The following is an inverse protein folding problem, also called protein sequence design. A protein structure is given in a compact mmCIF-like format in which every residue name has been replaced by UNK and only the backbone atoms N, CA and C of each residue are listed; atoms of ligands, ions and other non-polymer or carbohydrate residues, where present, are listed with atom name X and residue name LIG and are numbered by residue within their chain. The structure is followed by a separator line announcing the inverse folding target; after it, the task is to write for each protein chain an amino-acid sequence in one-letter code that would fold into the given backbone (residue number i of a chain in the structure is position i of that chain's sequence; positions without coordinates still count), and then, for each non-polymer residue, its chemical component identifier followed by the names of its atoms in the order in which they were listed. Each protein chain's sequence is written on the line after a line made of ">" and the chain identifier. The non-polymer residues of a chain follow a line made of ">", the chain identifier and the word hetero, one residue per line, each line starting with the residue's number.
data_IF_761872565462
#
_entry.id   IF_761872565462
#
_cell.length_a   1.000
_cell.length_b   1.000
_cell.length_c   1.000
_cell.angle_alpha   90.00
_cell.angle_beta   90.00
_cell.angle_gamma   90.00
#
_symmetry.space_group_name_H-M   'P 1'
#
loop_
_entity.id
_entity.type
_entity.pdbx_description
1 polymer ?
#
# COMPACT_ATOMS: atom_id res chain seq x y z
N UNK A 1 37.65 13.84 15.12
CA UNK A 1 37.32 13.12 14.71
C UNK A 1 35.94 11.85 15.70
N UNK A 2 35.54 12.11 16.26
CA UNK A 2 34.31 11.30 17.23
C UNK A 2 32.95 12.39 16.83
N UNK A 3 33.01 12.98 17.00
CA UNK A 3 31.81 14.28 16.37
C UNK A 3 31.64 13.96 15.17
N UNK A 4 32.34 13.70 14.16
CA UNK A 4 32.31 13.98 12.96
C UNK A 4 31.12 12.60 12.42
N UNK A 5 31.73 11.57 13.06
CA UNK A 5 31.19 10.25 12.65
C UNK A 5 30.06 10.40 13.32
N UNK A 6 29.48 10.78 14.80
CA UNK A 6 28.18 10.80 14.73
C UNK A 6 27.62 11.51 13.74
N UNK A 7 27.89 12.83 13.42
CA UNK A 7 27.20 13.65 12.05
C UNK A 7 26.67 12.61 11.09
N UNK A 8 27.68 12.23 10.19
CA UNK A 8 27.65 10.82 9.27
C UNK A 8 26.39 9.70 9.62
N UNK A 9 26.51 9.48 10.68
CA UNK A 9 25.42 8.29 10.97
C UNK A 9 23.78 8.81 11.44
N UNK A 10 23.57 10.08 11.50
CA UNK A 10 22.45 11.08 11.12
C UNK A 10 22.08 10.89 9.69
N UNK A 11 23.22 10.97 9.11
CA UNK A 11 22.67 10.91 7.48
C UNK A 11 22.21 9.74 6.89
N UNK A 12 22.71 9.05 7.38
CA UNK A 12 22.16 7.26 7.16
C UNK A 12 21.12 6.64 7.56
N UNK A 13 19.64 7.72 7.77
CA UNK A 13 18.17 7.41 7.61
C UNK A 13 18.03 7.42 6.38
N UNK A 14 18.47 5.91 5.65
CA UNK A 14 18.02 5.45 4.51
C UNK A 14 16.19 5.57 4.13
N UNK A 15 15.91 6.21 3.06
CA UNK A 15 14.47 6.39 2.81
C UNK A 15 13.85 4.49 3.47
N UNK A 16 12.95 4.77 4.25
CA UNK A 16 12.35 3.81 4.76
C UNK A 16 10.85 3.73 4.20
N UNK A 17 10.18 2.76 3.85
CA UNK A 17 8.68 2.62 3.38
C UNK A 17 7.86 3.85 4.03
N UNK A 18 6.86 4.42 3.68
CA UNK A 18 5.96 5.38 4.78
C UNK A 18 4.95 4.09 5.27
N UNK A 19 4.71 3.14 4.78
CA UNK A 19 4.04 1.80 5.51
C UNK A 19 4.79 0.83 4.73
N UNK A 20 4.63 -0.60 5.73
CA UNK A 20 5.46 -1.81 4.58
C UNK A 20 4.42 -3.07 5.90
N UNK A 21 3.89 -3.95 4.80
CA UNK A 21 3.86 -5.49 5.16
C UNK A 21 4.34 -6.32 3.97
N UNK A 22 5.44 -6.76 4.36
CA UNK A 22 6.63 -8.05 3.45
C UNK A 22 5.03 -8.48 3.18
N UNK A 23 5.23 -8.72 1.79
CA UNK A 23 5.89 -8.57 0.11
C UNK A 23 5.33 -7.17 0.13
N UNK A 24 4.79 -6.46 1.00
CA UNK A 24 4.14 -4.80 0.53
C UNK A 24 4.36 -3.99 0.65
N UNK A 25 4.27 -2.66 0.16
CA UNK A 25 5.43 -1.24 0.29
C UNK A 25 4.65 -0.23 -0.34
N UNK A 26 4.71 0.68 0.89
CA UNK A 26 3.93 2.35 0.08
C UNK A 26 5.60 2.77 -0.04
N UNK A 27 5.61 3.53 -1.29
CA UNK A 27 6.74 4.48 -1.85
C UNK A 27 6.43 5.15 -2.90
N UNK A 28 7.48 5.80 -3.52
CA UNK A 28 7.24 6.91 -3.77
C UNK A 28 8.32 6.80 -5.16
N UNK A 29 7.69 6.92 -6.29
CA UNK A 29 8.48 7.30 -8.07
C UNK A 29 7.70 8.02 -8.65
N UNK A 30 8.77 9.37 -9.06
CA UNK A 30 8.26 10.26 -10.01
C UNK A 30 7.26 11.59 -9.06
N UNK A 31 7.45 11.21 -7.81
CA UNK A 31 6.10 12.22 -6.75
C UNK A 31 4.97 11.76 -6.72
N UNK A 32 4.67 10.53 -7.29
CA UNK A 32 3.43 9.29 -7.16
C UNK A 32 3.84 8.38 -6.04
N UNK A 33 2.69 8.74 -5.02
CA UNK A 33 2.60 7.53 -4.04
C UNK A 33 1.86 6.57 -4.40
N UNK A 34 2.51 5.38 -4.41
CA UNK A 34 1.82 4.19 -4.66
C UNK A 34 2.01 3.02 -3.50
N UNK A 35 0.80 2.34 -3.25
CA UNK A 35 1.43 0.70 -2.65
C UNK A 35 1.46 0.09 -3.64
N UNK A 36 2.37 -1.02 -3.65
CA UNK A 36 2.72 -1.97 -4.35
C UNK A 36 3.10 -3.77 -3.87
N UNK A 37 3.47 -4.24 -4.70
CA UNK A 37 4.23 -5.14 -4.12
C UNK A 37 5.72 -5.31 -4.55
N UNK A 38 6.44 -5.28 -3.20
CA UNK A 38 8.18 -5.48 -3.70
C UNK A 38 8.42 -6.74 -4.31
N UNK A 39 9.70 -6.38 -5.28
CA UNK A 39 10.34 -7.53 -6.21
C UNK A 39 11.84 -7.93 -5.54
N UNK A 40 11.81 -6.90 -4.70
CA UNK A 40 13.33 -6.75 -4.11
C UNK A 40 14.40 -5.25 -5.06
N UNK A 41 15.50 -5.47 -4.19
CA UNK A 41 16.50 -4.52 -4.72
C UNK A 41 15.88 -3.17 -5.51
N UNK A 42 14.35 -2.45 -4.39
CA UNK A 42 13.74 -1.20 -5.49
C UNK A 42 13.05 -1.21 -6.17
N UNK A 43 12.35 -2.69 -6.81
CA UNK A 43 11.68 -3.27 -8.34
C UNK A 43 10.58 -3.11 -7.64
N UNK A 44 9.55 -2.68 -7.84
CA UNK A 44 8.06 -3.34 -7.52
C UNK A 44 7.23 -3.09 -8.61
N UNK A 45 6.06 -3.87 -8.53
CA UNK A 45 4.45 -3.95 -9.20
C UNK A 45 3.58 -3.20 -8.51
N UNK A 46 3.36 -2.02 -8.54
CA UNK A 46 2.01 -0.99 -7.99
C UNK A 46 0.66 -1.73 -8.67
N UNK A 47 0.07 -1.30 -7.31
CA UNK A 47 -0.96 -1.86 -7.00
C UNK A 47 -2.30 -1.02 -6.75
N UNK A 48 -2.28 -0.03 -5.94
CA UNK A 48 -2.80 1.03 -6.06
C UNK A 48 -2.31 2.74 -6.08
N UNK A 49 -2.53 3.27 -6.88
CA UNK A 49 -1.89 4.64 -6.13
C UNK A 49 -2.82 5.56 -5.22
N UNK A 50 -1.96 6.82 -4.68
CA UNK A 50 -2.55 7.42 -3.97
C UNK A 50 -3.18 7.24 -2.97
N UNK A 51 -2.25 5.71 -2.11
CA UNK A 51 -3.66 4.88 -0.98
C UNK A 51 -3.36 6.44 0.43
N UNK A 52 -4.02 6.74 0.21
CA UNK A 52 -4.65 7.68 2.13
C UNK A 52 -4.80 6.74 3.32
N UNK A 53 -4.99 5.75 3.71
CA UNK A 53 -5.19 4.87 4.73
C UNK A 53 -5.25 3.27 4.42
N UNK A 54 -4.19 2.87 5.03
CA UNK A 54 -4.75 1.34 4.72
C UNK A 54 -4.25 0.17 5.95
N UNK A 55 -5.38 -0.68 5.74
CA UNK A 55 -5.65 -1.73 6.85
C UNK A 55 -5.23 -2.77 6.45
N UNK A 56 -4.94 -4.46 7.73
CA UNK A 56 -4.95 -5.27 6.88
C UNK A 56 -5.02 -6.19 8.35
N UNK A 57 -5.39 -7.36 7.29
CA UNK A 57 -5.19 -8.67 8.06
C UNK A 57 -4.61 -9.94 7.58
N UNK A 58 -4.56 -11.05 7.78
CA UNK A 58 -3.89 -12.54 7.29
C UNK A 58 -4.56 -12.55 5.93
N UNK A 59 -5.23 -11.67 5.53
CA UNK A 59 -6.16 -12.19 3.96
C UNK A 59 -5.97 -11.27 3.16
N UNK A 60 -6.43 -9.92 3.81
CA UNK A 60 -6.73 -8.82 2.71
C UNK A 60 -5.91 -7.80 3.39
N UNK A 61 -5.92 -7.03 2.37
CA UNK A 61 -5.30 -5.44 2.59
C UNK A 61 -6.67 -4.47 2.60
N UNK A 62 -6.78 -3.35 3.16
CA UNK A 62 -7.73 -2.87 2.73
C UNK A 62 -7.32 -1.31 2.21
N UNK A 63 -7.89 -0.69 1.02
CA UNK A 63 -7.08 0.82 1.07
C UNK A 63 -8.16 1.89 0.75
N UNK A 64 -8.17 2.61 1.42
CA UNK A 64 -9.21 4.07 0.71
C UNK A 64 -7.81 5.02 0.11
N UNK A 65 -8.08 5.58 -1.16
CA UNK A 65 -7.36 5.78 -2.15
C UNK A 65 -7.45 6.73 -2.76
N UNK A 66 -6.99 8.01 -3.35
CA UNK A 66 -7.56 8.99 -4.29
C UNK A 66 -6.93 9.15 -5.29
N UNK A 67 -6.89 7.83 -6.54
CA UNK A 67 -6.15 7.86 -7.73
C UNK A 67 -6.95 9.06 -8.86
N UNK A 68 -5.96 10.18 -9.06
CA UNK A 68 -6.51 11.35 -10.47
C UNK A 68 -7.67 11.73 -9.32
N UNK A 69 -7.58 11.95 -8.06
CA UNK A 69 -8.67 13.06 -7.24
C UNK A 69 -9.96 12.65 -7.00
N UNK A 70 -10.35 11.26 -7.52
CA UNK A 70 -11.25 10.43 -7.68
C UNK A 70 -11.21 9.83 -6.02
N UNK A 71 -11.67 9.63 -5.40
CA UNK A 71 -11.60 8.79 -3.78
C UNK A 71 -12.27 7.60 -4.19
N UNK A 72 -11.96 6.52 -3.48
CA UNK A 72 -12.42 4.96 -3.40
C UNK A 72 -12.26 4.26 -2.30
N UNK A 73 -12.81 2.76 -2.17
CA UNK A 73 -12.32 1.98 -1.54
C UNK A 73 -11.74 0.55 -2.19
N UNK A 74 -10.96 0.01 -1.78
CA UNK A 74 -10.19 -1.06 -2.41
C UNK A 74 -10.00 -2.34 -1.68
N UNK A 75 -9.58 -3.70 -2.07
CA UNK A 75 -9.21 -3.93 -1.52
C UNK A 75 -8.13 -5.60 -2.54
N UNK A 76 -6.75 -5.52 -2.09
CA UNK A 76 -6.32 -6.88 -2.00
C UNK A 76 -6.33 -8.05 -1.30
N UNK A 77 -6.58 -8.75 -2.31
CA UNK A 77 -6.60 -10.52 -2.04
C UNK A 77 -4.77 -11.12 -2.00
N UNK A 78 -4.42 -11.05 -0.50
CA UNK A 78 -2.88 -11.64 -0.40
C UNK A 78 -2.72 -13.23 -0.42
N UNK A 79 -3.44 -13.83 -0.66
CA UNK A 79 -3.67 -14.98 -0.70
C UNK A 79 -3.52 -15.37 -2.46
N UNK A 80 -4.03 -14.32 -3.28
CA UNK A 80 -4.64 -14.42 -4.85
C UNK A 80 -2.96 -13.67 -5.36
N UNK A 81 -3.01 -12.77 -4.82
CA UNK A 81 -1.92 -11.84 -5.34
C UNK A 81 -0.31 -12.36 -5.36
N UNK A 82 0.26 -11.86 -5.52
CA UNK A 82 1.92 -12.30 -6.19
C UNK A 82 2.82 -11.71 -7.21
N UNK A 83 3.87 -11.79 -7.12
CA UNK A 83 4.77 -11.31 -7.83
C UNK A 83 5.21 -10.96 -9.75
N UNK A 84 4.19 -12.00 -10.07
CA UNK A 84 3.22 -11.70 -11.54
C UNK A 84 2.31 -11.98 -12.10
N UNK A 85 1.51 -11.31 -10.98
CA UNK A 85 0.41 -10.82 -11.25
C UNK A 85 0.50 -9.33 -11.72
N UNK A 86 -0.56 -9.31 -13.02
CA UNK A 86 -0.58 -8.09 -13.55
C UNK A 86 -0.98 -7.12 -12.48
N UNK A 87 -0.60 -6.05 -12.86
CA UNK A 87 -0.72 -4.50 -11.60
C UNK A 87 -2.16 -4.40 -10.92
N UNK A 88 -3.35 -4.96 -11.85
CA UNK A 88 -4.82 -5.02 -11.14
C UNK A 88 -5.57 -6.17 -10.68
N UNK A 89 -4.86 -7.49 -11.49
CA UNK A 89 -5.38 -8.78 -11.41
C UNK A 89 -6.11 -8.75 -9.75
N UNK A 90 -5.72 -8.74 -8.68
CA UNK A 90 -6.14 -8.98 -7.26
C UNK A 90 -6.33 -7.59 -6.95
N UNK A 91 -6.34 -6.79 -7.12
CA UNK A 91 -7.07 -5.18 -6.72
C UNK A 91 -8.25 -5.63 -6.82
N UNK A 92 -9.42 -5.12 -6.19
CA UNK A 92 -10.56 -5.00 -6.32
C UNK A 92 -10.66 -3.61 -5.54
N UNK A 93 -11.89 -2.86 -6.68
CA UNK A 93 -12.73 -1.59 -6.88
C UNK A 93 -12.74 -0.67 -7.93
N UNK A 94 -12.97 0.13 -7.75
CA UNK A 94 -13.00 1.39 -7.11
C UNK A 94 -14.40 0.88 -6.60
N UNK A 95 -15.11 0.85 -4.95
CA UNK A 95 -16.12 0.90 -4.34
C UNK A 95 -16.35 1.78 -3.53
N UNK A 96 -17.44 2.45 -3.83
CA UNK A 96 -18.12 3.21 -2.36
C UNK A 96 -18.09 3.01 -0.88
N UNK A 97 -18.78 3.63 -0.09
CA UNK A 97 -18.61 3.54 1.24
C UNK A 97 -19.62 2.19 1.46
N UNK A 98 -20.84 1.89 0.82
CA UNK A 98 -21.86 1.21 0.98
C UNK A 98 -21.47 0.39 0.49
N UNK A 99 -20.68 0.08 -1.04
CA UNK A 99 -20.50 -1.33 -1.67
C UNK A 99 -19.26 -1.79 -0.58
N UNK A 100 -17.82 -1.10 -0.36
CA UNK A 100 -17.03 -1.41 0.85
C UNK A 100 -17.39 -2.29 2.07
N UNK A 101 -18.58 -1.68 2.55
CA UNK A 101 -19.34 -1.72 3.92
C UNK A 101 -19.98 -3.01 3.89
N UNK A 102 -20.30 -3.51 2.65
CA UNK A 102 -20.97 -5.30 2.38
C UNK A 102 -20.21 -6.22 2.20
N UNK A 103 -18.89 -5.29 1.55
CA UNK A 103 -17.77 -6.34 1.39
C UNK A 103 -17.32 -6.68 2.44
N UNK A 104 -16.95 -6.05 3.94
CA UNK A 104 -16.13 -6.19 5.10
C UNK A 104 -16.91 -7.22 5.75
N UNK A 105 -18.24 -6.91 5.43
CA UNK A 105 -19.20 -7.61 6.06
C UNK A 105 -19.39 -9.59 5.65
N UNK A 106 -19.27 -9.19 4.57
CA UNK A 106 -19.25 -10.50 3.81
C UNK A 106 -17.56 -11.54 3.81
N UNK A 107 -16.21 -10.85 3.40
CA UNK A 107 -15.06 -11.40 3.40
C UNK A 107 -14.69 -11.48 4.52
N UNK A 108 -14.49 -10.41 5.51
CA UNK A 108 -14.01 -10.43 6.64
C UNK A 108 -13.00 -9.33 6.08
N UNK A 109 -13.05 -7.91 5.33
CA UNK A 109 -11.63 -7.37 5.26
C UNK A 109 -11.84 -6.17 6.24
N UNK A 110 -10.63 -5.89 6.57
CA UNK A 110 -10.40 -5.21 7.85
C UNK A 110 -10.89 -3.70 7.44
N UNK A 111 -11.34 -2.77 8.55
CA UNK A 111 -12.14 -1.61 8.64
C UNK A 111 -11.15 -0.22 8.38
N UNK A 112 -11.64 0.00 7.06
CA UNK A 112 -10.48 1.11 6.74
C UNK A 112 -11.02 2.38 6.62
N UNK A 113 -10.67 3.48 7.72
CA UNK A 113 -11.62 4.74 7.03
C UNK A 113 -11.70 5.51 5.46
N UNK A 114 -12.82 6.26 5.46
CA UNK A 114 -12.60 7.76 4.61
C UNK A 114 -12.36 8.28 5.84
N UNK A 115 -11.42 9.11 4.87
CA UNK A 115 -10.95 10.58 6.46
C UNK A 115 -12.28 11.11 6.38
#
# INVERSE_FOLDING_TARGET
>A
MRIFLVLVSLFLIGCSPVWEEQPYEVYYIEGTKTLGHSLGEGAYIGRIDEPINIETNEKYISVYACPYKTCAFYYIDKIKDHKFAEHDEFVYGPYTKDQFSALVKKLGLPVVSSV
#
